data_IF_604392185515
#
_entry.id   IF_604392185515
#
_cell.length_a   1.000
_cell.length_b   1.000
_cell.length_c   1.000
_cell.angle_alpha   90.00
_cell.angle_beta   90.00
_cell.angle_gamma   90.00
#
_symmetry.space_group_name_H-M   'P 1'
#
loop_
_entity.id
_entity.type
_entity.pdbx_description
1 polymer ?
#
# COMPACT_ATOMS: atom_id res chain seq x y z
N UNK A 1 -9.16 18.07 4.02
CA UNK A 1 -9.15 16.88 3.19
C UNK A 1 -7.74 16.19 3.40
N UNK A 2 -8.37 15.00 3.65
CA UNK A 2 -7.50 13.43 3.92
C UNK A 2 -6.29 13.16 2.79
N UNK A 3 -4.96 12.55 2.38
CA UNK A 3 -4.46 12.24 1.35
C UNK A 3 -4.44 10.74 1.65
N UNK A 4 -4.23 10.10 0.52
CA UNK A 4 -4.16 8.24 0.88
C UNK A 4 -2.54 7.59 1.12
N UNK A 5 -1.42 9.14 0.39
CA UNK A 5 -0.58 8.95 0.67
C UNK A 5 0.28 10.56 0.60
N UNK A 6 1.77 10.52 1.03
CA UNK A 6 2.42 11.81 0.83
C UNK A 6 2.59 11.53 -0.52
N UNK A 7 2.38 13.07 -1.33
CA UNK A 7 2.98 13.67 -2.65
C UNK A 7 4.23 13.83 -2.56
N UNK A 8 5.29 13.63 -3.52
CA UNK A 8 6.57 13.58 -3.93
C UNK A 8 7.35 13.16 -2.53
N UNK A 9 6.88 12.06 -1.80
CA UNK A 9 7.56 11.47 -0.90
C UNK A 9 8.33 12.62 0.40
N UNK A 10 7.18 13.89 0.15
CA UNK A 10 7.12 15.00 1.30
C UNK A 10 6.05 14.92 2.23
N UNK A 11 7.14 15.01 3.56
CA UNK A 11 6.11 15.08 5.03
C UNK A 11 6.95 15.18 5.75
N UNK A 12 6.59 15.14 7.07
CA UNK A 12 7.17 15.38 8.34
C UNK A 12 6.58 13.98 8.79
N UNK A 13 7.84 13.16 9.30
CA UNK A 13 7.73 11.42 9.72
C UNK A 13 8.27 11.52 10.98
N UNK A 14 7.34 11.07 11.82
CA UNK A 14 7.94 10.34 13.15
C UNK A 14 9.36 8.96 12.72
N UNK A 15 10.37 8.94 12.62
CA UNK A 15 11.01 8.30 12.33
C UNK A 15 10.48 7.29 13.00
N UNK A 16 10.59 6.67 14.18
CA UNK A 16 10.28 5.60 14.53
C UNK A 16 9.14 4.69 14.29
N UNK A 17 7.94 5.63 14.00
CA UNK A 17 6.80 4.73 13.52
C UNK A 17 6.70 4.82 11.61
N UNK A 18 7.67 5.57 10.79
CA UNK A 18 8.42 5.33 9.58
C UNK A 18 9.33 3.93 9.36
N UNK A 19 10.34 3.92 10.62
CA UNK A 19 11.39 2.87 10.15
C UNK A 19 9.92 1.42 10.57
N UNK A 20 9.45 1.35 11.72
CA UNK A 20 7.89 0.36 11.97
C UNK A 20 7.89 0.11 11.00
N UNK A 21 7.05 1.25 10.12
CA UNK A 21 6.15 0.87 8.98
C UNK A 21 7.11 -0.12 7.70
N UNK A 22 8.00 0.06 7.59
CA UNK A 22 8.88 -0.57 6.72
C UNK A 22 9.81 0.41 5.64
N UNK A 23 9.11 1.79 5.70
CA UNK A 23 9.19 3.27 4.83
C UNK A 23 8.67 2.32 3.42
N UNK A 24 9.31 3.18 2.65
CA UNK A 24 9.33 3.07 1.40
C UNK A 24 9.63 1.59 0.67
N UNK A 25 8.95 0.81 -0.39
CA UNK A 25 8.74 -0.65 -0.47
C UNK A 25 10.31 -0.29 -1.59
N UNK A 26 11.31 -0.88 -1.68
CA UNK A 26 12.26 -0.36 -2.97
C UNK A 26 11.62 -1.52 -3.85
N UNK A 27 11.15 -2.51 -3.76
CA UNK A 27 10.68 -3.49 -4.80
C UNK A 27 9.19 -2.95 -5.81
N UNK A 28 8.97 -2.07 -5.37
CA UNK A 28 8.05 -1.04 -6.31
C UNK A 28 8.80 -0.36 -7.08
N UNK A 29 9.19 -0.24 -8.19
CA UNK A 29 9.91 0.66 -9.07
C UNK A 29 9.58 2.06 -9.33
N UNK A 30 7.80 1.77 -10.00
CA UNK A 30 7.10 2.96 -9.74
C UNK A 30 6.72 3.67 -8.71
N UNK A 31 7.55 4.97 -8.82
CA UNK A 31 7.49 5.76 -7.74
C UNK A 31 6.03 6.22 -7.24
N UNK A 32 4.81 6.29 -7.87
CA UNK A 32 3.45 6.53 -7.66
C UNK A 32 3.16 5.66 -7.06
N UNK A 33 2.72 4.46 -7.06
CA UNK A 33 2.90 2.75 -6.14
C UNK A 33 3.40 2.68 -5.03
N UNK A 34 4.71 2.91 -5.07
CA UNK A 34 5.38 3.07 -3.75
C UNK A 34 4.80 3.83 -3.08
N UNK A 35 3.99 5.42 -3.04
CA UNK A 35 3.84 5.85 -2.36
C UNK A 35 2.51 5.76 -1.96
N UNK A 36 1.54 5.13 -2.63
CA UNK A 36 0.41 4.78 -2.48
C UNK A 36 0.65 3.46 -1.86
N UNK A 37 1.20 2.47 -2.01
CA UNK A 37 1.57 1.34 -1.19
C UNK A 37 2.00 1.86 0.45
N UNK A 38 2.65 3.11 0.97
CA UNK A 38 3.50 3.29 2.21
C UNK A 38 2.01 4.00 2.52
N UNK A 39 0.98 4.70 2.22
CA UNK A 39 0.26 5.47 2.53
C UNK A 39 -1.36 4.53 3.17
N UNK A 40 -1.58 3.72 1.73
CA UNK A 40 -2.60 2.43 1.94
C UNK A 40 -2.11 1.61 3.64
N UNK A 41 -0.62 1.07 3.24
CA UNK A 41 -0.49 0.15 4.22
C UNK A 41 -0.54 0.68 5.94
N UNK A 42 0.23 1.78 6.24
CA UNK A 42 -0.26 2.90 7.42
C UNK A 42 -1.30 2.87 8.11
N UNK A 43 -2.63 3.13 6.93
CA UNK A 43 -3.48 3.36 7.39
C UNK A 43 -4.10 1.50 7.78
N UNK A 44 -3.98 0.61 6.82
CA UNK A 44 -4.01 -0.47 7.06
C UNK A 44 -3.76 -1.37 8.59
N UNK A 45 -3.03 -0.64 8.61
CA UNK A 45 -2.15 -0.73 9.96
C UNK A 45 -2.62 0.39 11.34
N UNK A 46 -3.25 0.83 10.92
CA UNK A 46 -4.15 1.58 11.70
C UNK A 46 -3.13 3.09 12.33
N UNK A 47 -2.34 3.51 11.45
CA UNK A 47 -1.74 4.77 11.54
C UNK A 47 -2.38 6.42 10.40
N UNK A 48 -2.51 6.86 10.69
CA UNK A 48 -2.76 8.05 9.70
C UNK A 48 -1.49 9.39 9.40
N UNK A 49 -2.10 9.82 8.21
CA UNK A 49 -1.10 10.53 7.42
C UNK A 49 -2.37 11.68 7.62
N UNK A 50 -1.94 13.20 8.23
CA UNK A 50 -2.44 14.01 8.33
C UNK A 50 -1.65 15.19 7.82
N UNK A 51 -2.73 16.19 7.28
CA UNK A 51 -2.29 17.29 6.33
C UNK A 51 -1.42 18.12 7.65
N UNK A 52 -0.63 18.53 7.38
CA UNK A 52 0.57 19.73 7.82
C UNK A 52 -0.40 21.39 7.43
N UNK A 53 -0.67 22.15 8.78
CA UNK A 53 -1.53 23.37 8.03
C UNK A 53 -0.76 24.57 7.52
N UNK A 54 1.02 23.66 6.87
CA UNK A 54 1.73 24.55 5.94
C UNK A 54 1.49 24.29 4.46
N UNK A 55 1.27 25.15 3.84
CA UNK A 55 1.58 24.95 1.89
C UNK A 55 2.75 25.08 1.79
N UNK A 56 2.88 24.08 0.81
CA UNK A 56 4.01 24.06 -0.14
C UNK A 56 3.85 24.21 -1.38
N UNK A 57 4.51 24.91 -2.30
CA UNK A 57 4.29 25.03 -3.58
C UNK A 57 5.42 25.06 -4.42
N UNK A 58 5.15 24.58 -5.58
CA UNK A 58 6.39 23.81 -6.47
C UNK A 58 6.34 25.51 -7.35
N UNK A 59 7.76 25.43 -7.43
CA UNK A 59 8.25 26.53 -8.31
C UNK A 59 8.71 26.15 -9.58
N UNK A 60 8.07 24.96 -10.01
CA UNK A 60 8.44 24.17 -10.86
C UNK A 60 7.22 23.54 -11.79
N UNK A 61 7.38 23.03 -12.68
CA UNK A 61 6.04 22.44 -13.11
C UNK A 61 6.38 20.71 -12.35
N UNK A 62 5.42 20.65 -12.00
CA UNK A 62 5.07 19.38 -11.65
C UNK A 62 4.98 18.43 -12.78
N UNK A 63 6.69 17.11 -12.59
CA UNK A 63 6.64 15.93 -13.66
C UNK A 63 5.01 14.93 -13.31
N UNK A 64 4.85 14.87 -14.65
CA UNK A 64 2.83 13.77 -14.77
C UNK A 64 3.57 12.40 -14.19
N UNK A 65 3.17 12.18 -13.39
CA UNK A 65 3.17 10.50 -12.25
C UNK A 65 2.53 9.60 -13.51
N UNK A 66 3.49 8.45 -13.72
CA UNK A 66 2.95 7.28 -13.84
C UNK A 66 2.46 6.52 -13.19
N UNK A 67 1.03 6.77 -13.51
CA UNK A 67 -0.13 5.88 -13.00
C UNK A 67 -0.21 4.72 -13.49
N UNK A 68 0.68 3.83 -14.21
CA UNK A 68 0.30 2.81 -15.17
C UNK A 68 0.01 1.63 -14.34
N UNK A 69 -0.60 0.83 -14.81
CA UNK A 69 -1.16 -0.91 -13.91
C UNK A 69 -0.46 -1.92 -14.22
N UNK A 70 0.82 -1.36 -14.24
CA UNK A 70 2.37 -2.37 -14.24
C UNK A 70 2.82 -3.35 -13.24
N UNK A 71 3.78 -3.90 -12.67
CA UNK A 71 4.33 -4.92 -11.59
C UNK A 71 4.18 -4.27 -10.37
N UNK A 72 4.34 -2.77 -10.41
CA UNK A 72 4.58 -2.27 -9.39
C UNK A 72 3.45 -2.20 -8.63
N UNK A 73 1.86 -2.11 -9.53
CA UNK A 73 0.54 -2.22 -9.20
C UNK A 73 0.10 -3.58 -8.48
N UNK A 74 0.65 -4.75 -8.81
CA UNK A 74 0.46 -5.95 -8.86
C UNK A 74 0.89 -6.55 -7.47
N UNK A 75 2.17 -5.71 -7.54
CA UNK A 75 2.40 -5.86 -5.84
C UNK A 75 1.90 -4.77 -4.51
N UNK A 76 1.50 -3.82 -5.13
CA UNK A 76 0.46 -2.99 -4.42
C UNK A 76 -0.43 -3.55 -4.22
N UNK A 77 -1.34 -3.90 -4.83
CA UNK A 77 -2.20 -4.67 -4.63
C UNK A 77 -2.37 -5.94 -3.89
N UNK A 78 -1.80 -6.85 -3.78
CA UNK A 78 -1.29 -8.02 -3.56
C UNK A 78 -0.82 -7.53 -1.39
N UNK A 79 -0.17 -6.31 -1.60
CA UNK A 79 -0.03 -6.41 -0.31
C UNK A 79 -1.17 -5.82 0.27
N UNK A 80 -2.19 -4.85 -0.48
CA UNK A 80 -2.59 -4.06 0.51
C UNK A 80 -4.51 -4.34 0.36
N UNK A 81 -4.56 -4.46 -1.28
CA UNK A 81 -5.83 -4.23 -1.79
C UNK A 81 -6.43 -5.99 -1.69
N UNK A 82 -5.48 -6.77 -1.99
CA UNK A 82 -6.12 -7.89 -1.91
C UNK A 82 -6.24 -9.42 -0.51
N UNK A 83 -5.50 -7.96 0.50
CA UNK A 83 -5.50 -8.43 2.29
C UNK A 83 -6.82 -8.90 2.44
N UNK A 84 -7.21 -9.71 3.61
CA UNK A 84 -8.34 -9.45 4.10
C UNK A 84 -7.83 -9.45 5.77
N UNK A 85 -8.55 -8.98 6.89
CA UNK A 85 -8.34 -8.66 8.50
C UNK A 85 -9.91 -9.48 9.21
N UNK A 86 -9.66 -10.46 9.75
CA UNK A 86 -10.91 -11.38 10.16
C UNK A 86 -10.97 -11.02 12.35
N UNK A 87 -10.69 -9.70 12.29
CA UNK A 87 -10.57 -9.14 13.67
C UNK A 87 -9.11 -9.43 14.22
N UNK A 88 -8.05 -10.14 13.88
CA UNK A 88 -6.85 -10.43 14.75
C UNK A 88 -6.12 -9.93 14.05
N UNK A 89 -6.00 -10.47 12.45
CA UNK A 89 -4.83 -10.66 12.00
C UNK A 89 -5.22 -10.36 10.55
N UNK A 90 -4.55 -9.53 9.44
CA UNK A 90 -3.79 -9.54 8.09
C UNK A 90 -3.82 -10.91 7.38
N UNK A 91 -4.51 -11.52 6.24
CA UNK A 91 -4.49 -12.71 5.62
C UNK A 91 -4.27 -12.45 4.40
N UNK A 92 -3.08 -13.32 3.12
CA UNK A 92 -3.73 -13.40 1.94
C UNK A 92 -3.41 -14.54 1.48
N UNK A 93 -4.81 -15.75 1.62
CA UNK A 93 -5.54 -16.71 1.41
C UNK A 93 -4.79 -17.55 0.08
N UNK A 94 -4.08 -18.74 -0.02
CA UNK A 94 -3.71 -19.35 -1.51
C UNK A 94 -4.85 -19.31 -2.33
N UNK A 95 -5.91 -19.11 -1.58
CA UNK A 95 -6.92 -19.18 -2.58
C UNK A 95 -7.67 -18.24 -3.41
N UNK A 96 -6.81 -17.24 -3.43
CA UNK A 96 -6.49 -15.68 -3.85
C UNK A 96 -5.54 -16.46 -4.74
N UNK A 97 -4.67 -17.16 -5.50
CA UNK A 97 -4.31 -17.28 -6.11
C UNK A 97 -4.41 -17.36 -7.61
N UNK A 98 -5.42 -18.27 -7.72
CA UNK A 98 -5.66 -18.44 -9.29
C UNK A 98 -6.79 -17.10 -9.84
N UNK A 99 -7.59 -16.51 -8.67
CA UNK A 99 -8.00 -15.61 -9.16
C UNK A 99 -7.27 -14.06 -9.47
N UNK A 100 -5.78 -14.08 -8.83
CA UNK A 100 -4.90 -13.21 -9.01
C UNK A 100 -4.23 -13.50 -10.07
N UNK A 101 -3.15 -14.76 -10.61
CA UNK A 101 -3.20 -15.20 -11.75
C UNK A 101 -3.65 -15.11 -13.07
N UNK A 102 -5.15 -15.14 -13.15
CA UNK A 102 -6.29 -14.85 -14.01
C UNK A 102 -6.23 -13.24 -14.77
N UNK A 103 -5.65 -12.52 -13.44
CA UNK A 103 -5.86 -11.08 -13.46
C UNK A 103 -4.87 -10.28 -13.99
N UNK A 104 -3.65 -10.61 -13.51
CA UNK A 104 -2.50 -10.02 -13.26
C UNK A 104 -1.95 -9.95 -15.06
N UNK A 105 -2.46 -10.84 -15.71
CA UNK A 105 -1.43 -10.92 -17.16
C UNK A 105 0.04 -11.20 -17.00
N UNK A 106 0.43 -11.68 -16.12
CA UNK A 106 1.66 -12.34 -15.41
C UNK A 106 2.10 -13.91 -15.95
N UNK A 107 3.08 -14.28 -16.44
CA UNK A 107 3.18 -15.74 -16.66
C UNK A 107 3.46 -16.25 -15.46
N UNK A 108 2.84 -17.78 -15.39
CA UNK A 108 2.56 -18.27 -13.97
C UNK A 108 3.50 -18.20 -13.09
N UNK A 109 4.91 -18.74 -13.48
CA UNK A 109 5.73 -19.09 -12.62
C UNK A 109 6.41 -17.47 -11.91
N UNK A 110 6.12 -16.25 -12.32
CA UNK A 110 6.48 -15.27 -12.07
C UNK A 110 5.14 -14.63 -10.73
N UNK A 111 4.14 -14.94 -11.50
CA UNK A 111 3.01 -14.55 -10.86
C UNK A 111 3.02 -15.65 -9.18
N UNK A 112 3.18 -17.26 -9.49
CA UNK A 112 3.96 -18.19 -7.79
C UNK A 112 4.72 -17.57 -7.09
N UNK A 113 5.86 -16.75 -7.89
CA UNK A 113 7.00 -16.35 -7.02
C UNK A 113 6.59 -14.98 -5.84
N UNK A 114 5.80 -14.41 -6.81
CA UNK A 114 5.72 -12.72 -6.04
C UNK A 114 4.51 -13.01 -5.36
N UNK A 115 3.53 -13.88 -5.67
CA UNK A 115 2.25 -14.17 -4.55
C UNK A 115 3.04 -14.85 -3.40
N UNK A 116 3.94 -15.68 -3.37
CA UNK A 116 4.62 -16.47 -2.21
C UNK A 116 5.82 -15.93 -1.55
N UNK A 117 6.09 -14.86 -2.18
CA UNK A 117 6.94 -13.60 -1.68
C UNK A 117 5.94 -12.27 -0.29
N UNK A 118 5.17 -12.08 -1.74
CA UNK A 118 4.08 -11.23 -0.66
C UNK A 118 3.21 -11.66 0.38
N UNK A 119 2.65 -13.31 0.53
CA UNK A 119 1.85 -14.06 1.37
C UNK A 119 2.83 -14.12 2.08
N UNK A 120 4.21 -14.29 2.28
CA UNK A 120 5.13 -14.43 3.45
C UNK A 120 5.62 -13.44 3.92
N UNK A 121 5.39 -12.46 3.52
CA UNK A 121 5.52 -10.58 4.00
C UNK A 121 4.46 -10.64 4.87
N UNK A 122 3.10 -10.54 4.27
CA UNK A 122 1.83 -10.45 4.76
C UNK A 122 1.94 -11.36 6.06
N UNK A 123 2.07 -12.55 6.00
CA UNK A 123 2.59 -13.68 7.46
C UNK A 123 3.32 -13.15 8.55
N UNK A 124 4.15 -12.14 8.44
CA UNK A 124 5.41 -12.16 9.28
C UNK A 124 5.23 -10.66 9.69
N UNK A 125 3.63 -9.66 8.74
CA UNK A 125 3.34 -8.59 9.64
C UNK A 125 2.08 -8.59 10.02
N UNK A 126 1.45 -9.76 10.02
CA UNK A 126 0.05 -10.46 10.03
C UNK A 126 -1.11 -9.28 11.13
N UNK A 127 -0.04 -9.71 12.60
CA UNK A 127 -0.92 -8.89 13.34
C UNK A 127 -0.73 -6.99 13.73
N UNK A 128 0.23 -6.66 12.62
CA UNK A 128 0.10 -5.43 12.54
C UNK A 128 -1.46 -4.73 11.98
N UNK A 129 -1.56 -5.31 10.99
CA UNK A 129 -3.08 -5.39 10.32
C UNK A 129 -4.31 -4.80 11.42
N UNK A 130 -4.70 -3.60 11.10
CA UNK A 130 -6.22 -3.42 12.14
C UNK A 130 -7.53 -3.10 11.35
N UNK A 131 -7.48 -3.39 9.72
CA UNK A 131 -8.35 -3.50 8.82
C UNK A 131 -8.09 -4.14 7.16
N UNK A 132 -8.98 -4.25 6.66
CA UNK A 132 -8.45 -4.21 5.40
C UNK A 132 -8.88 -3.18 4.20
N UNK A 133 -8.48 -3.35 2.81
CA UNK A 133 -9.13 -2.56 1.79
C UNK A 133 -10.37 -1.67 2.19
N UNK A 134 -11.23 -2.84 2.25
CA UNK A 134 -13.00 -2.68 1.89
C UNK A 134 -12.93 -1.71 3.09
N UNK A 135 -12.74 -1.72 4.40
CA UNK A 135 -12.90 -0.99 5.62
C UNK A 135 -12.70 0.49 5.48
N UNK A 136 -11.03 0.03 5.03
CA UNK A 136 -10.52 2.04 4.75
C UNK A 136 -11.56 2.38 3.66
N UNK A 137 -12.06 1.36 2.72
CA UNK A 137 -12.92 2.51 1.50
C UNK A 137 -13.96 3.35 2.76
N UNK A 138 -14.61 2.73 3.57
CA UNK A 138 -16.00 2.68 3.92
C UNK A 138 -15.61 3.83 5.19
N UNK A 139 -14.42 3.95 5.72
CA UNK A 139 -14.01 5.12 6.66
C UNK A 139 -13.38 6.33 5.66
N UNK A 140 -13.24 5.52 4.62
CA UNK A 140 -12.96 6.97 3.78
C UNK A 140 -13.73 8.67 3.82
N UNK A 141 -13.87 9.22 4.06
CA UNK A 141 -14.30 10.85 4.15
C UNK A 141 -15.48 10.95 5.42
N UNK A 142 -15.78 9.52 6.35
CA UNK A 142 -15.99 9.94 7.66
C UNK A 142 -15.51 10.21 8.97
N UNK A 143 -13.94 9.90 8.41
CA UNK A 143 -12.51 10.51 9.33
C UNK A 143 -12.90 12.14 9.05
N UNK A 144 -13.60 12.98 9.15
CA UNK A 144 -13.58 14.13 10.25
C UNK A 144 -13.15 14.58 10.83
#
# INVERSE_FOLDING_TARGET
EGTLYPSDYTGIYDRRKFLQSGGFDPQLSNHFWQKVDWGTRVRLWGERICCAPYKIEYRAELPIEDVSYEDSYRWFYLKNLALRFNGESGELSWFRFPSFLLRSAWVPWKAFRIFRQVRQWVSEHKFRFKMDSRRLVELWGEEE
#
